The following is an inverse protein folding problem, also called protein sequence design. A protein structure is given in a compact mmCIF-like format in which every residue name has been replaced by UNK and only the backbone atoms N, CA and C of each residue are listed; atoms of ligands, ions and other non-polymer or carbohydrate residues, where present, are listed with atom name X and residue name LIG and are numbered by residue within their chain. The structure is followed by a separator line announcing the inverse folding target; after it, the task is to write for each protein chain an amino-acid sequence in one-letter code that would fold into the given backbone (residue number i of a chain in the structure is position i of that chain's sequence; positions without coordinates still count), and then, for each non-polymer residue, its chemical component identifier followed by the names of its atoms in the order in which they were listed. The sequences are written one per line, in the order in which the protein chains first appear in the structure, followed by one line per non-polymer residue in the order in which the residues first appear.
data_IF_941917753976
#
_entry.id   IF_941917753976
#
_cell.length_a   1.000
_cell.length_b   1.000
_cell.length_c   1.000
_cell.angle_alpha   90.00
_cell.angle_beta   90.00
_cell.angle_gamma   90.00
#
_symmetry.space_group_name_H-M   'P 1'
#
loop_
_entity.id
_entity.type
_entity.pdbx_description
1 polymer ?
#
# COMPACT_ATOMS: atom_id res chain seq x y z
N UNK A 1 -6.92 15.50 -24.44
CA UNK A 1 -6.42 16.93 -23.66
C UNK A 1 -4.67 16.07 -24.19
N UNK A 2 -3.84 16.57 -25.10
CA UNK A 2 -2.43 16.33 -25.21
C UNK A 2 -1.59 16.80 -23.96
N UNK A 3 -0.91 15.93 -23.30
CA UNK A 3 0.53 16.08 -22.19
C UNK A 3 1.46 17.17 -23.28
N UNK A 4 1.73 18.31 -23.05
CA UNK A 4 3.10 18.57 -23.65
C UNK A 4 4.15 17.73 -22.75
N UNK A 5 3.97 16.73 -23.66
CA UNK A 5 6.06 16.73 -23.35
C UNK A 5 7.14 17.74 -23.04
N UNK A 6 7.49 18.16 -21.91
CA UNK A 6 8.95 19.17 -22.06
C UNK A 6 9.79 18.69 -22.73
N UNK A 7 10.37 19.32 -23.49
CA UNK A 7 11.46 18.85 -24.34
C UNK A 7 12.94 18.78 -23.81
N UNK A 8 13.97 17.75 -23.64
CA UNK A 8 14.32 17.31 -23.79
C UNK A 8 16.03 18.35 -22.88
N UNK A 9 15.82 19.39 -24.22
CA UNK A 9 16.56 20.75 -23.32
C UNK A 9 15.97 21.67 -22.57
N UNK A 10 14.47 21.65 -22.47
CA UNK A 10 13.68 22.57 -21.49
C UNK A 10 14.18 21.98 -20.26
N UNK A 11 13.75 20.57 -20.25
CA UNK A 11 14.21 19.87 -18.78
C UNK A 11 15.68 19.69 -18.41
N UNK A 12 16.46 19.94 -19.05
CA UNK A 12 18.10 20.12 -19.04
C UNK A 12 18.42 21.76 -18.12
N UNK A 13 17.66 22.61 -18.89
CA UNK A 13 17.82 23.83 -18.32
C UNK A 13 17.05 23.78 -16.78
N UNK A 14 15.97 23.48 -16.47
CA UNK A 14 15.11 23.08 -15.32
C UNK A 14 15.98 22.50 -14.37
N UNK A 15 16.70 21.62 -14.99
CA UNK A 15 17.76 20.85 -13.40
C UNK A 15 18.91 21.48 -12.99
N UNK A 16 19.42 22.15 -14.27
CA UNK A 16 20.62 23.08 -14.05
C UNK A 16 20.08 24.58 -13.39
N UNK A 17 19.04 24.62 -13.20
CA UNK A 17 18.30 26.23 -12.51
C UNK A 17 18.25 25.45 -11.22
N UNK A 18 18.16 24.23 -10.61
CA UNK A 18 17.24 23.17 -9.21
C UNK A 18 19.08 23.51 -8.95
N UNK A 19 19.81 23.02 -9.62
CA UNK A 19 21.17 22.91 -8.97
C UNK A 19 21.60 24.08 -8.49
N UNK A 20 21.51 25.41 -9.68
CA UNK A 20 21.94 26.51 -9.61
C UNK A 20 21.67 27.27 -8.27
N UNK A 21 20.44 26.91 -7.70
CA UNK A 21 19.58 27.32 -6.48
C UNK A 21 19.66 26.69 -5.41
N UNK A 22 20.08 25.39 -5.67
CA UNK A 22 20.44 24.57 -4.54
C UNK A 22 22.04 24.62 -3.87
N UNK A 23 22.80 25.67 -4.41
CA UNK A 23 24.11 25.78 -4.46
C UNK A 23 24.16 27.56 -4.53
N UNK A 24 23.46 27.91 -4.32
CA UNK A 24 23.32 29.41 -4.64
C UNK A 24 24.26 29.95 -3.35
N UNK A 25 24.06 29.64 -2.28
CA UNK A 25 24.88 30.13 -1.17
C UNK A 25 26.28 29.32 -1.18
N UNK A 26 26.66 28.56 -1.01
CA UNK A 26 27.66 27.40 -1.48
C UNK A 26 28.82 27.80 -2.14
N UNK A 27 28.53 28.55 -3.11
CA UNK A 27 29.49 28.78 -4.32
C UNK A 27 30.96 29.73 -3.18
N UNK A 28 30.56 30.50 -2.87
CA UNK A 28 31.71 31.53 -1.84
C UNK A 28 32.16 31.07 -1.21
N UNK A 29 32.36 29.62 -0.87
CA UNK A 29 33.03 28.78 0.13
C UNK A 29 33.60 27.43 -0.93
N UNK A 30 33.38 27.58 -2.57
CA UNK A 30 34.06 26.21 -2.99
C UNK A 30 35.65 25.81 -2.67
N UNK A 31 36.20 26.80 -1.74
CA UNK A 31 37.08 26.02 -1.59
C UNK A 31 37.61 24.62 -0.92
N UNK A 32 36.52 24.75 0.27
CA UNK A 32 36.58 23.83 1.33
C UNK A 32 36.39 22.34 0.26
N UNK A 33 37.38 21.18 0.89
CA UNK A 33 36.52 19.79 -0.29
C UNK A 33 35.22 19.16 0.60
N UNK A 34 35.17 19.97 1.75
CA UNK A 34 33.54 19.15 2.00
C UNK A 34 32.38 20.03 1.48
N UNK A 35 32.53 21.06 1.16
CA UNK A 35 31.39 22.13 0.29
C UNK A 35 31.12 21.29 -1.25
N UNK A 36 32.71 21.15 -1.55
CA UNK A 36 32.92 20.80 -2.97
C UNK A 36 32.46 19.17 -3.34
N UNK A 37 32.27 18.26 -2.20
CA UNK A 37 31.58 17.00 -2.13
C UNK A 37 30.23 16.73 -2.36
N UNK A 38 29.84 18.34 -1.19
CA UNK A 38 28.30 18.31 -1.14
C UNK A 38 27.72 19.17 -2.22
N UNK A 39 28.28 19.82 -3.13
CA UNK A 39 27.75 20.25 -4.91
C UNK A 39 27.83 19.19 -5.29
N UNK A 40 28.90 17.77 -5.45
CA UNK A 40 29.06 16.95 -6.36
C UNK A 40 27.91 16.16 -5.96
N UNK A 41 27.47 15.91 -4.59
CA UNK A 41 26.43 14.87 -4.34
C UNK A 41 24.97 15.85 -4.47
N UNK A 42 24.59 16.80 -4.61
CA UNK A 42 23.70 17.63 -5.41
C UNK A 42 23.45 17.58 -6.38
N UNK A 43 24.46 17.48 -7.32
CA UNK A 43 24.42 17.67 -8.81
C UNK A 43 23.91 15.79 -9.13
N UNK A 44 24.76 15.45 -8.55
CA UNK A 44 24.36 13.33 -9.31
C UNK A 44 23.09 13.21 -8.41
N UNK A 45 22.58 13.69 -7.15
CA UNK A 45 21.02 13.28 -7.08
C UNK A 45 20.20 14.24 -8.21
N UNK A 46 20.13 15.38 -8.42
CA UNK A 46 18.91 16.24 -9.45
C UNK A 46 19.02 15.38 -10.96
N UNK A 47 20.30 15.01 -11.39
CA UNK A 47 20.71 14.21 -12.23
C UNK A 47 20.30 12.89 -12.68
N UNK A 48 20.41 12.07 -11.45
CA UNK A 48 20.51 10.48 -11.56
C UNK A 48 18.96 9.71 -11.60
N UNK A 49 18.18 10.73 -10.37
CA UNK A 49 16.75 10.16 -10.16
C UNK A 49 15.58 9.91 -11.33
N UNK A 50 15.80 10.91 -12.32
CA UNK A 50 15.03 10.94 -13.42
C UNK A 50 15.29 9.78 -14.37
N UNK A 51 17.14 9.35 -14.39
CA UNK A 51 17.40 8.85 -15.39
C UNK A 51 17.37 7.21 -15.23
N UNK A 52 17.44 6.93 -14.01
CA UNK A 52 17.68 5.44 -13.69
C UNK A 52 15.90 5.22 -13.49
N UNK A 53 14.68 5.54 -13.25
CA UNK A 53 13.28 5.46 -13.14
C UNK A 53 12.68 5.41 -15.27
N UNK A 54 13.42 5.91 -15.92
CA UNK A 54 12.65 6.27 -16.85
C UNK A 54 13.55 4.96 -17.61
N UNK A 55 14.93 4.73 -17.48
CA UNK A 55 15.79 3.47 -17.91
C UNK A 55 15.19 2.27 -17.47
N UNK A 56 14.47 1.76 -16.40
CA UNK A 56 13.58 0.79 -15.72
C UNK A 56 12.10 0.49 -15.80
N UNK A 57 11.38 1.45 -16.66
CA UNK A 57 10.62 1.74 -17.05
C UNK A 57 10.80 0.97 -18.49
N UNK A 58 11.61 1.26 -19.45
CA UNK A 58 12.25 0.95 -20.77
C UNK A 58 12.21 -0.19 -20.79
N UNK A 59 13.29 -0.62 -19.88
CA UNK A 59 13.63 -2.08 -19.71
C UNK A 59 12.31 -2.89 -19.38
N UNK A 60 11.73 -2.56 -18.72
CA UNK A 60 10.43 -3.23 -18.22
C UNK A 60 9.49 -3.08 -19.68
N UNK A 61 9.19 -2.32 -20.17
CA UNK A 61 8.24 -2.10 -21.68
C UNK A 61 8.96 -2.81 -22.68
N UNK A 62 10.27 -3.02 -22.90
CA UNK A 62 10.83 -3.85 -23.81
C UNK A 62 10.54 -5.72 -23.64
N UNK A 63 10.84 -5.82 -22.36
CA UNK A 63 10.80 -7.47 -22.03
C UNK A 63 9.39 -7.56 -21.84
N UNK A 64 8.30 -6.89 -21.57
CA UNK A 64 6.65 -7.30 -21.88
C UNK A 64 6.69 -7.68 -22.98
N UNK A 65 7.34 -6.91 -24.13
CA UNK A 65 7.17 -6.84 -25.58
C UNK A 65 7.94 -7.94 -26.45
N UNK A 66 8.98 -8.28 -25.75
CA UNK A 66 9.77 -9.78 -25.97
C UNK A 66 8.65 -10.92 -25.54
N UNK A 67 8.29 -10.79 -24.44
CA UNK A 67 7.14 -11.97 -23.69
C UNK A 67 6.21 -12.22 -24.63
N UNK A 68 5.57 -11.63 -24.77
CA UNK A 68 4.05 -11.18 -25.83
C UNK A 68 4.57 -11.55 -27.06
N UNK A 69 5.96 -11.02 -27.85
CA UNK A 69 6.26 -12.10 -29.03
C UNK A 69 6.32 -13.08 -29.44
N UNK A 70 7.38 -13.57 -27.89
CA UNK A 70 7.72 -15.29 -28.12
C UNK A 70 6.09 -15.98 -27.21
N UNK A 71 5.34 -15.53 -26.43
CA UNK A 71 3.71 -16.23 -26.58
C UNK A 71 2.99 -16.18 -27.93
N UNK A 72 2.98 -15.31 -28.56
CA UNK A 72 2.35 -15.03 -29.89
C UNK A 72 2.98 -16.34 -31.04
N UNK A 73 4.39 -16.34 -30.63
CA UNK A 73 5.10 -17.45 -31.51
C UNK A 73 5.06 -18.40 -31.32
N UNK A 74 4.86 -19.07 -29.77
CA UNK A 74 4.63 -20.16 -29.14
C UNK A 74 2.95 -20.82 -29.68
N UNK A 75 2.14 -19.81 -29.40
CA UNK A 75 1.26 -19.88 -30.25
C UNK A 75 0.45 -20.27 -31.24
N UNK A 76 1.41 -19.63 -32.25
CA UNK A 76 1.60 -20.54 -33.78
C UNK A 76 2.51 -21.44 -33.83
N UNK A 77 3.16 -22.21 -33.72
CA UNK A 77 4.05 -23.43 -33.70
C UNK A 77 2.95 -24.12 -33.21
N UNK A 78 2.37 -24.23 -31.43
CA UNK A 78 1.40 -25.19 -31.78
C UNK A 78 0.08 -25.08 -32.24
N UNK A 79 -0.21 -24.16 -32.93
CA UNK A 79 -1.33 -23.72 -33.90
C UNK A 79 -0.75 -25.20 -35.11
N UNK A 80 0.56 -24.99 -35.74
CA UNK A 80 1.14 -25.16 -37.05
C UNK A 80 1.24 -27.09 -36.51
N UNK A 81 1.27 -27.43 -35.23
CA UNK A 81 1.18 -28.58 -35.01
C UNK A 81 0.00 -29.13 -34.66
N UNK A 82 -0.94 -28.80 -34.37
CA UNK A 82 -2.56 -29.19 -34.16
C UNK A 82 -3.23 -29.36 -35.36
N UNK A 83 -2.79 -28.08 -36.90
CA UNK A 83 -3.11 -29.05 -38.03
C UNK A 83 -3.47 -30.45 -38.57
N UNK A 84 -4.58 -30.45 -38.93
CA UNK A 84 -4.64 -31.64 -39.13
C UNK A 84 -4.49 -31.27 -40.82
N UNK A 85 -4.42 -32.98 -41.23
CA UNK A 85 -3.85 -33.46 -43.06
C UNK A 85 -5.40 -32.44 -43.67
N UNK A 86 -6.54 -33.10 -42.83
CA UNK A 86 -8.14 -32.77 -43.88
C UNK A 86 -8.33 -30.95 -44.14
N UNK A 87 -7.51 -30.02 -43.18
CA UNK A 87 -7.72 -28.64 -43.83
C UNK A 87 -6.69 -28.04 -44.90
N UNK A 88 -5.86 -29.10 -44.98
CA UNK A 88 -4.97 -28.80 -46.52
C UNK A 88 -5.59 -28.91 -47.35
N UNK A 89 -6.91 -29.74 -47.68
CA UNK A 89 -7.54 -29.74 -48.92
C UNK A 89 -8.46 -28.59 -49.69
N UNK A 90 -8.71 -27.80 -48.18
CA UNK A 90 -9.76 -26.59 -49.08
C UNK A 90 -8.83 -25.17 -48.94
N UNK A 91 -7.83 -24.77 -48.29
CA UNK A 91 -6.57 -23.99 -49.06
C UNK A 91 -6.35 -23.91 -50.36
N UNK A 92 -6.53 -24.73 -51.32
CA UNK A 92 -5.54 -25.12 -52.49
C UNK A 92 -6.59 -24.75 -53.73
N UNK A 93 -7.59 -24.78 -53.15
CA UNK A 93 -9.35 -24.88 -54.51
C UNK A 93 -9.57 -22.89 -54.28
N UNK A 94 -9.44 -22.88 -53.08
CA UNK A 94 -9.54 -20.64 -52.57
C UNK A 94 -8.46 -20.05 -53.43
N UNK A 95 -7.50 -20.41 -54.54
CA UNK A 95 -6.07 -19.65 -54.92
C UNK A 95 -6.31 -19.91 -56.50
N UNK A 96 -7.48 -19.91 -56.90
CA UNK A 96 -7.50 -20.08 -58.40
C UNK A 96 -8.29 -18.52 -58.70
N UNK A 97 -8.56 -17.62 -58.02
CA UNK A 97 -9.81 -16.99 -58.71
C UNK A 97 -9.74 -15.88 -57.49
N UNK A 98 -8.39 -15.30 -57.71
CA UNK A 98 -8.35 -13.67 -57.84
C UNK A 98 -6.87 -12.83 -58.08
N UNK A 99 -7.04 -12.34 -58.60
CA UNK A 99 -5.52 -11.85 -59.47
C UNK A 99 -4.38 -11.71 -58.24
N UNK A 100 -3.42 -12.10 -58.46
CA UNK A 100 -2.19 -11.63 -58.65
C UNK A 100 -1.57 -10.69 -57.03
N UNK A 101 -1.93 -11.07 -56.39
CA UNK A 101 -0.80 -11.27 -54.48
C UNK A 101 -0.57 -12.41 -54.83
N UNK A 102 1.06 -11.80 -54.30
CA UNK A 102 2.01 -13.31 -53.98
C UNK A 102 1.46 -13.29 -52.62
N UNK A 103 2.07 -15.01 -52.27
CA UNK A 103 1.51 -14.93 -51.20
C UNK A 103 2.76 -14.62 -50.43
N UNK A 104 2.57 -13.54 -49.51
CA UNK A 104 3.44 -12.86 -48.70
C UNK A 104 3.16 -13.84 -47.16
N UNK A 105 4.39 -14.41 -46.94
CA UNK A 105 5.39 -15.20 -46.65
C UNK A 105 5.14 -14.41 -44.91
N UNK A 106 4.89 -15.30 -44.32
CA UNK A 106 4.08 -14.61 -42.65
C UNK A 106 3.66 -13.02 -42.77
N UNK A 107 2.64 -13.15 -41.84
CA UNK A 107 2.14 -12.49 -41.11
C UNK A 107 2.79 -11.50 -40.18
N UNK A 108 3.72 -10.81 -40.91
CA UNK A 108 4.70 -10.44 -39.33
C UNK A 108 4.19 -9.74 -38.47
N UNK A 109 3.84 -10.12 -37.47
CA UNK A 109 3.30 -9.57 -36.39
C UNK A 109 4.26 -7.81 -36.13
N UNK A 110 3.75 -6.88 -36.43
CA UNK A 110 4.36 -6.15 -36.59
C UNK A 110 4.53 -5.19 -34.68
N UNK A 111 5.86 -4.81 -34.83
CA UNK A 111 6.05 -3.95 -33.72
C UNK A 111 4.68 -3.20 -33.08
N UNK A 112 4.30 -2.18 -34.47
CA UNK A 112 3.05 -1.18 -34.12
C UNK A 112 2.01 -2.18 -33.45
N UNK A 113 1.25 -3.07 -34.10
CA UNK A 113 0.16 -3.96 -33.52
C UNK A 113 0.31 -4.78 -31.84
N UNK A 114 1.33 -5.13 -31.96
CA UNK A 114 1.86 -5.42 -30.49
C UNK A 114 1.69 -4.49 -29.47
N UNK A 115 2.20 -3.31 -29.96
CA UNK A 115 1.92 -2.04 -28.88
C UNK A 115 0.64 -1.28 -28.85
N UNK A 116 -0.22 -1.40 -30.09
CA UNK A 116 -1.53 -1.05 -30.08
C UNK A 116 -2.53 -2.10 -29.08
N UNK A 117 -2.13 -3.79 -29.04
CA UNK A 117 -2.87 -4.23 -28.28
C UNK A 117 -2.52 -3.91 -27.27
N UNK A 118 -1.45 -4.12 -26.31
CA UNK A 118 -0.65 -3.38 -24.94
C UNK A 118 -1.81 -2.52 -24.43
N UNK A 119 -1.87 -1.49 -25.77
CA UNK A 119 -1.97 0.20 -25.75
C UNK A 119 -3.50 -0.13 -25.27
N UNK A 120 -3.86 -1.13 -26.08
CA UNK A 120 -6.13 -1.14 -25.80
C UNK A 120 -5.85 -1.83 -24.54
N UNK A 121 -5.30 -3.10 -23.97
CA UNK A 121 -5.29 -4.11 -23.28
C UNK A 121 -5.29 -3.13 -21.66
N UNK A 122 -4.19 -2.05 -21.59
CA UNK A 122 -4.17 -1.19 -20.95
C UNK A 122 -5.56 0.33 -20.52
N UNK A 123 -5.89 0.40 -21.02
CA UNK A 123 -6.98 1.01 -21.55
C UNK A 123 -8.25 0.40 -21.45
N UNK A 124 -8.41 -1.02 -21.50
CA UNK A 124 -9.80 -2.00 -20.93
C UNK A 124 -9.99 -1.61 -19.36
N UNK A 125 -11.05 -0.99 -19.39
CA UNK A 125 -11.49 -0.24 -17.85
C UNK A 125 -11.57 -1.70 -17.11
N UNK A 126 -11.83 -1.75 -15.68
CA UNK A 126 -11.78 -2.63 -15.18
C UNK A 126 -13.43 -3.36 -15.13
N UNK A 127 -14.01 -2.47 -15.66
CA UNK A 127 -15.35 -3.39 -15.64
C UNK A 127 -15.86 -4.25 -17.32
N UNK A 128 -14.57 -3.74 -18.07
CA UNK A 128 -15.05 -4.45 -19.10
C UNK A 128 -13.76 -5.65 -19.02
N UNK A 129 -12.97 -5.46 -18.33
CA UNK A 129 -12.41 -6.69 -17.77
C UNK A 129 -13.31 -8.00 -17.00
N UNK A 130 -13.91 -7.15 -16.08
CA UNK A 130 -14.92 -7.93 -15.71
C UNK A 130 -15.62 -8.55 -16.26
N UNK A 131 -16.47 -7.87 -17.59
CA UNK A 131 -17.43 -8.48 -18.65
C UNK A 131 -16.41 -9.54 -19.05
N UNK A 132 -15.67 -9.35 -20.22
CA UNK A 132 -14.61 -10.40 -20.80
C UNK A 132 -14.56 -11.79 -19.67
N UNK A 133 -14.38 -11.53 -18.92
CA UNK A 133 -13.83 -12.20 -17.58
C UNK A 133 -15.53 -13.29 -17.26
N UNK A 134 -16.54 -12.50 -17.01
CA UNK A 134 -18.21 -12.97 -17.10
C UNK A 134 -18.51 -14.09 -18.00
N UNK A 135 -18.38 -13.43 -18.84
CA UNK A 135 -18.25 -14.16 -20.37
C UNK A 135 -17.50 -15.39 -21.07
N UNK A 136 -16.38 -15.74 -20.08
CA UNK A 136 -15.82 -16.75 -20.11
C UNK A 136 -16.09 -17.79 -18.95
N UNK A 137 -16.41 -17.84 -18.10
CA UNK A 137 -17.60 -18.59 -16.86
C UNK A 137 -18.57 -18.77 -17.48
N UNK A 138 -18.74 -20.18 -18.42
CA UNK A 138 -19.85 -21.15 -18.51
C UNK A 138 -20.23 -21.27 -17.50
N UNK A 139 -19.89 -21.63 -16.54
CA UNK A 139 -20.82 -22.83 -15.36
C UNK A 139 -19.64 -22.17 -13.66
N UNK A 140 -20.84 -21.60 -12.86
CA UNK A 140 -20.29 -21.20 -11.97
C UNK A 140 -20.60 -21.86 -10.46
N UNK A 141 -19.79 -22.37 -9.19
CA UNK A 141 -20.32 -22.66 -8.19
C UNK A 141 -21.32 -21.53 -7.01
N UNK A 142 -22.55 -22.22 -6.94
CA UNK A 142 -23.35 -21.33 -6.28
C UNK A 142 -22.36 -20.57 -4.45
N UNK A 143 -22.85 -19.20 -4.55
CA UNK A 143 -22.54 -18.96 -3.14
C UNK A 143 -23.29 -19.29 -2.49
N UNK A 144 -22.73 -20.07 -1.64
CA UNK A 144 -23.75 -20.81 -0.49
C UNK A 144 -23.16 -20.52 0.45
N UNK A 145 -23.57 -20.59 1.98
CA UNK A 145 -22.63 -20.44 3.64
C UNK A 145 -21.31 -21.17 3.08
N UNK A 146 -21.50 -22.57 2.87
CA UNK A 146 -20.65 -23.91 3.13
C UNK A 146 -19.83 -23.41 1.87
N UNK A 147 -19.91 -23.22 0.40
CA UNK A 147 -18.92 -22.92 -0.38
C UNK A 147 -17.84 -21.58 -0.22
N UNK A 148 -18.84 -20.90 0.97
CA UNK A 148 -17.95 -19.70 0.92
C UNK A 148 -17.02 -19.60 2.33
N UNK A 149 -17.52 -19.88 3.02
CA UNK A 149 -16.18 -20.73 4.33
C UNK A 149 -15.18 -21.42 3.40
N UNK A 150 -15.49 -22.45 2.76
CA UNK A 150 -14.30 -23.41 1.78
C UNK A 150 -13.56 -22.52 1.15
N UNK A 151 -14.18 -21.29 0.55
CA UNK A 151 -13.00 -20.02 -0.14
C UNK A 151 -12.96 -19.29 0.39
N UNK A 152 -13.17 -19.30 1.56
CA UNK A 152 -12.84 -18.04 2.79
C UNK A 152 -11.28 -19.05 3.10
N UNK A 153 -11.57 -20.05 3.60
CA UNK A 153 -10.52 -20.80 4.35
C UNK A 153 -9.08 -21.20 3.65
N UNK A 154 -9.83 -21.49 2.10
CA UNK A 154 -8.80 -21.51 0.76
C UNK A 154 -8.23 -20.55 0.92
N UNK A 155 -8.91 -19.06 0.45
CA UNK A 155 -8.12 -17.66 0.41
C UNK A 155 -7.04 -17.87 1.69
N UNK A 156 -7.14 -17.74 2.64
CA UNK A 156 -6.17 -17.66 3.92
C UNK A 156 -5.10 -18.46 3.95
N UNK A 157 -5.30 -20.06 3.68
CA UNK A 157 -4.25 -21.10 3.56
C UNK A 157 -3.60 -20.36 2.14
N UNK A 158 -3.92 -19.71 1.03
CA UNK A 158 -3.34 -19.30 -0.11
C UNK A 158 -2.61 -18.60 0.22
N UNK A 159 -2.99 -17.45 1.35
CA UNK A 159 -2.04 -16.12 1.56
C UNK A 159 -1.12 -16.67 2.81
N UNK A 160 -1.14 -17.57 3.71
CA UNK A 160 0.02 -18.13 4.39
C UNK A 160 0.75 -18.95 3.99
N UNK A 161 0.38 -19.46 2.79
CA UNK A 161 1.44 -20.90 2.01
C UNK A 161 2.50 -19.15 0.84
N UNK A 162 1.77 -18.48 0.42
CA UNK A 162 2.24 -17.40 -0.46
C UNK A 162 3.77 -16.58 0.62
N UNK A 163 2.73 -16.18 1.77
CA UNK A 163 4.15 -15.55 2.31
C UNK A 163 5.22 -16.99 3.36
N UNK A 164 4.46 -17.96 3.00
CA UNK A 164 5.81 -18.71 3.50
C UNK A 164 6.35 -19.11 2.79
N UNK A 165 6.12 -18.92 1.55
CA UNK A 165 7.42 -19.26 0.03
C UNK A 165 7.89 -17.94 0.39
N UNK A 166 7.58 -16.23 0.48
CA UNK A 166 7.98 -15.43 0.28
C UNK A 166 9.34 -15.42 1.75
N UNK A 167 8.66 -15.85 2.68
CA UNK A 167 9.55 -15.45 4.33
C UNK A 167 10.51 -16.84 3.88
N UNK A 168 10.53 -17.70 3.14
CA UNK A 168 11.26 -18.84 2.75
C UNK A 168 12.78 -18.65 1.50
N UNK A 169 12.44 -17.51 0.90
CA UNK A 169 13.06 -16.67 -0.72
C UNK A 169 14.43 -16.00 -0.25
N UNK A 170 13.42 -15.28 1.14
CA UNK A 170 14.08 -14.15 1.59
C UNK A 170 15.04 -14.75 2.50
N UNK A 171 14.84 -15.75 3.62
CA UNK A 171 15.51 -16.39 4.34
C UNK A 171 17.04 -17.34 3.36
N UNK A 172 16.66 -17.70 1.94
CA UNK A 172 17.14 -18.04 1.16
C UNK A 172 18.54 -17.20 0.73
N UNK A 173 18.12 -16.23 0.52
CA UNK A 173 18.39 -14.63 0.08
C UNK A 173 19.52 -14.11 1.28
N UNK A 174 18.99 -14.58 2.20
CA UNK A 174 20.22 -13.87 3.38
C UNK A 174 21.31 -15.00 3.58
N UNK A 175 21.09 -16.30 3.45
CA UNK A 175 22.11 -16.95 3.07
C UNK A 175 22.92 -17.07 2.30
N UNK A 176 22.55 -17.09 1.42
CA UNK A 176 23.45 -16.74 -0.14
C UNK A 176 24.37 -15.54 -0.19
N UNK A 177 23.41 -14.50 0.54
CA UNK A 177 24.32 -12.89 0.19
C UNK A 177 24.99 -12.45 1.20
N UNK A 178 24.73 -12.81 2.59
CA UNK A 178 25.83 -12.40 3.57
C UNK A 178 25.21 -10.39 3.99
N UNK A 179 24.17 -10.16 2.68
CA UNK A 179 24.19 -8.73 2.42
C UNK A 179 22.52 -8.43 2.51
N UNK A 180 21.55 -8.75 3.24
CA UNK A 180 20.51 -9.42 2.45
C UNK A 180 19.29 -8.50 3.37
N UNK A 181 19.17 -7.88 4.20
CA UNK A 181 18.09 -7.40 5.64
C UNK A 181 18.36 -6.47 6.11
N UNK A 182 17.71 -5.30 6.31
CA UNK A 182 17.79 -4.03 6.88
C UNK A 182 17.77 -5.03 8.47
N UNK A 183 18.82 -4.45 9.02
CA UNK A 183 18.97 -4.72 10.79
C UNK A 183 17.06 -4.73 11.41
N UNK A 184 16.36 -4.21 10.55
CA UNK A 184 14.71 -3.96 11.19
C UNK A 184 14.00 -5.09 10.57
N UNK A 185 14.91 -5.43 9.64
CA UNK A 185 13.78 -7.02 8.96
C UNK A 185 14.59 -8.38 9.85
N UNK A 186 15.85 -8.04 9.94
CA UNK A 186 16.80 -9.13 11.01
C UNK A 186 15.85 -8.97 12.17
N UNK A 187 15.32 -8.18 13.09
CA UNK A 187 15.02 -8.27 14.35
C UNK A 187 13.74 -8.18 14.33
N UNK A 188 12.81 -8.17 13.50
CA UNK A 188 11.29 -8.83 12.93
C UNK A 188 11.47 -10.03 12.60
N UNK A 189 12.45 -10.63 12.00
CA UNK A 189 12.84 -12.41 11.59
C UNK A 189 12.86 -13.21 12.56
N UNK A 190 13.96 -12.61 13.66
CA UNK A 190 14.67 -13.26 15.06
C UNK A 190 15.05 -11.94 15.91
N UNK A 191 14.45 -12.04 16.56
CA UNK A 191 14.39 -10.66 17.52
C UNK A 191 15.35 -11.37 18.88
N UNK A 192 15.74 -12.95 18.89
CA UNK A 192 16.21 -13.68 19.81
C UNK A 192 18.19 -13.55 19.28
N UNK A 193 18.06 -12.79 18.17
CA UNK A 193 19.65 -12.47 17.87
C UNK A 193 20.37 -10.96 18.19
N UNK A 194 19.29 -10.57 18.69
CA UNK A 194 19.44 -9.29 18.92
C UNK A 194 19.40 -9.03 20.85
N UNK A 195 20.44 -10.02 21.82
CA UNK A 195 20.60 -9.38 22.37
C UNK A 195 21.74 -9.24 22.66
N UNK A 196 22.56 -8.27 23.47
CA UNK A 196 24.18 -8.24 23.78
C UNK A 196 24.11 -9.25 24.21
N UNK A 197 25.50 -9.94 23.72
CA UNK A 197 26.16 -11.12 24.55
C UNK A 197 27.09 -10.60 25.18
N UNK A 198 27.41 -11.07 26.61
CA UNK A 198 28.48 -10.73 28.00
C UNK A 198 29.94 -9.81 27.67
N UNK A 199 30.13 -9.91 26.33
CA UNK A 199 31.56 -9.89 25.98
C UNK A 199 31.46 -8.16 25.61
N UNK A 200 29.97 -7.52 25.03
CA UNK A 200 30.00 -6.21 24.49
C UNK A 200 30.87 -5.56 25.57
N UNK A 201 31.90 -5.04 26.05
CA UNK A 201 32.44 -4.25 26.30
C UNK A 201 31.55 -2.82 26.41
N UNK A 202 31.41 -2.33 27.33
CA UNK A 202 30.94 -1.10 28.23
C UNK A 202 31.53 -0.44 27.40
N UNK A 203 31.84 0.13 26.24
CA UNK A 203 33.08 0.87 25.45
C UNK A 203 32.51 2.35 24.72
N UNK A 204 32.04 3.42 25.99
CA UNK A 204 31.20 4.12 25.64
C UNK A 204 32.27 5.18 24.48
N UNK A 205 31.95 5.10 23.16
CA UNK A 205 32.06 5.67 22.00
C UNK A 205 32.27 7.43 22.49
N UNK A 206 32.98 8.12 22.84
CA UNK A 206 33.12 9.44 22.70
C UNK A 206 32.82 10.40 21.46
N UNK A 207 31.55 10.17 20.30
CA UNK A 207 31.26 10.47 19.30
C UNK A 207 31.07 12.19 19.80
N UNK A 208 31.88 13.00 19.01
CA UNK A 208 32.19 14.63 19.08
C UNK A 208 30.59 15.29 18.60
N UNK A 209 30.04 15.84 19.42
CA UNK A 209 28.95 16.59 19.72
C UNK A 209 28.50 17.19 18.30
N UNK A 210 29.41 17.25 17.83
CA UNK A 210 29.80 17.92 16.14
C UNK A 210 29.68 17.00 15.00
N UNK A 211 29.62 15.65 15.21
CA UNK A 211 29.53 14.82 14.03
C UNK A 211 28.38 14.07 14.37
N UNK A 212 27.21 14.30 14.86
CA UNK A 212 26.08 14.35 15.39
C UNK A 212 25.05 14.84 14.39
N UNK A 213 24.42 14.51 13.22
CA UNK A 213 24.07 15.12 12.13
C UNK A 213 22.37 15.35 12.71
N UNK A 214 21.92 15.88 13.70
CA UNK A 214 20.59 16.05 14.28
C UNK A 214 19.56 16.12 13.20
N UNK A 215 19.48 16.65 11.61
CA UNK A 215 19.07 16.69 10.77
C UNK A 215 18.84 15.26 10.04
N UNK A 216 19.50 14.79 11.12
CA UNK A 216 19.46 12.85 10.36
C UNK A 216 18.70 11.90 11.07
N UNK A 217 18.31 12.01 12.25
CA UNK A 217 17.55 11.45 13.33
C UNK A 217 15.98 12.62 13.61
N UNK A 218 15.49 13.48 12.74
CA UNK A 218 14.18 14.10 12.68
C UNK A 218 13.37 13.36 11.65
N UNK A 219 13.80 12.58 10.15
CA UNK A 219 12.86 11.39 9.80
C UNK A 219 12.89 10.14 10.43
N UNK A 220 12.65 10.73 11.68
CA UNK A 220 11.88 8.98 12.74
C UNK A 220 10.72 9.13 12.24
N UNK A 221 10.36 7.67 11.71
CA UNK A 221 9.13 7.53 11.20
C UNK A 221 7.95 7.76 11.86
N UNK A 222 7.46 8.20 11.11
CA UNK A 222 5.63 8.50 11.30
C UNK A 222 4.81 6.86 11.56
N UNK A 223 5.52 6.03 11.85
CA UNK A 223 4.49 4.69 12.26
C UNK A 223 4.51 4.91 13.66
N UNK A 224 5.27 5.46 14.55
CA UNK A 224 5.18 5.11 15.92
C UNK A 224 3.93 6.19 16.68
N UNK A 225 3.36 7.17 15.16
CA UNK A 225 1.69 7.41 15.63
C UNK A 225 1.26 6.69 14.96
N UNK A 226 1.04 5.87 14.64
CA UNK A 226 -0.34 4.87 14.34
C UNK A 226 -0.36 4.08 15.58
N UNK A 227 0.20 4.00 15.98
CA UNK A 227 -0.06 3.03 17.79
C UNK A 227 -0.59 3.56 18.83
N UNK A 228 -0.35 5.18 18.69
CA UNK A 228 -1.40 5.81 19.42
C UNK A 228 -3.07 6.04 19.01
N UNK A 229 -3.98 5.15 20.18
CA UNK A 229 -5.20 5.49 19.45
C UNK A 229 -5.85 6.67 19.85
N UNK A 230 -5.74 6.82 18.41
CA UNK A 230 -6.53 8.44 18.33
C UNK A 230 -7.60 8.88 19.15
N UNK A 231 -6.88 9.91 20.15
CA UNK A 231 -7.83 10.54 21.03
C UNK A 231 -9.54 11.15 20.57
N UNK A 232 -9.18 11.34 19.33
CA UNK A 232 -10.03 12.24 18.84
C UNK A 232 -10.58 11.01 17.53
N UNK A 233 -12.08 10.62 17.71
CA UNK A 233 -12.65 9.56 16.88
C UNK A 233 -13.68 10.52 15.61
N UNK A 234 -13.64 10.84 14.40
CA UNK A 234 -14.32 11.88 13.67
C UNK A 234 -15.57 11.10 13.67
N UNK A 235 -16.13 9.91 14.10
CA UNK A 235 -17.22 9.24 13.77
C UNK A 235 -18.71 9.85 14.51
N UNK A 236 -19.73 10.44 13.82
CA UNK A 236 -20.65 11.25 14.26
C UNK A 236 -21.80 9.92 14.09
N UNK A 237 -22.84 10.20 14.98
CA UNK A 237 -23.92 8.78 15.06
C UNK A 237 -25.27 9.86 14.56
N UNK A 238 -25.69 9.50 13.24
CA UNK A 238 -27.00 10.19 12.40
C UNK A 238 -27.55 8.68 12.50
N UNK A 239 -28.68 8.96 13.04
CA UNK A 239 -29.95 7.51 12.82
C UNK A 239 -30.21 7.29 11.36
N UNK A 240 -30.47 8.22 10.63
CA UNK A 240 -30.70 8.36 9.08
C UNK A 240 -29.61 7.23 8.34
N UNK A 241 -28.39 7.11 8.58
CA UNK A 241 -27.50 6.46 8.08
C UNK A 241 -26.62 4.96 8.83
N UNK A 242 -27.32 5.13 10.22
CA UNK A 242 -26.93 3.92 11.43
C UNK A 242 -27.27 2.34 10.41
N UNK A 243 -26.63 1.65 10.14
CA UNK A 243 -26.61 0.45 9.80
C UNK A 243 -26.86 -0.52 10.63
N UNK A 244 -26.44 -0.55 12.38
CA UNK A 244 -26.60 -1.53 13.50
C UNK A 244 -27.68 -1.24 14.12
N UNK A 245 -28.30 -2.53 14.71
CA UNK A 245 -29.89 -2.75 15.03
C UNK A 245 -30.09 -1.70 16.48
N UNK A 246 -28.69 -1.37 16.97
CA UNK A 246 -28.44 -1.33 18.45
C UNK A 246 -27.96 0.15 18.24
N UNK A 247 -28.63 1.14 19.22
CA UNK A 247 -27.73 2.24 19.20
C UNK A 247 -26.14 2.30 19.89
N UNK A 248 -25.46 3.48 19.60
CA UNK A 248 -24.28 3.70 20.15
C UNK A 248 -24.13 3.85 22.10
N UNK A 249 -25.74 3.92 22.53
CA UNK A 249 -25.41 3.65 23.82
C UNK A 249 -25.53 2.31 24.34
N UNK A 250 -26.37 2.08 23.66
CA UNK A 250 -26.75 0.16 24.23
C UNK A 250 -25.39 -0.68 23.85
N UNK A 251 -24.90 0.21 22.14
CA UNK A 251 -23.70 -0.67 22.23
C UNK A 251 -22.22 -0.29 23.54
N UNK A 252 -22.03 0.36 24.26
CA UNK A 252 -21.62 0.89 24.81
C UNK A 252 -21.71 -0.09 25.98
N UNK A 253 -22.99 -0.05 26.59
CA UNK A 253 -23.58 -0.86 27.68
C UNK A 253 -23.36 -2.74 27.62
N UNK A 254 -23.88 -2.98 26.23
CA UNK A 254 -23.51 -4.82 25.85
C UNK A 254 -22.40 -4.60 25.77
N UNK A 255 -21.02 -3.85 25.68
CA UNK A 255 -19.72 -4.26 25.97
C UNK A 255 -19.01 -4.64 27.48
N UNK A 256 -19.52 -3.41 28.06
CA UNK A 256 -19.45 -2.95 29.49
C UNK A 256 -20.25 -4.36 30.30
N UNK A 257 -21.21 -4.93 30.00
CA UNK A 257 -21.80 -6.14 30.71
C UNK A 257 -21.18 -7.25 29.90
N UNK A 258 -20.63 -7.54 29.21
CA UNK A 258 -19.96 -8.83 28.66
C UNK A 258 -18.59 -8.70 29.46
N UNK A 259 -17.81 -7.52 29.12
CA UNK A 259 -16.39 -7.32 29.95
C UNK A 259 -16.91 -7.39 31.58
N UNK A 260 -17.72 -7.24 31.92
CA UNK A 260 -18.29 -6.91 33.30
C UNK A 260 -17.37 -5.30 34.10
N UNK A 261 -17.49 -4.31 33.11
CA UNK A 261 -17.12 -3.28 33.96
C UNK A 261 -18.14 -2.61 34.53
N UNK A 262 -18.00 -1.72 34.85
CA UNK A 262 -18.52 -0.63 35.97
C UNK A 262 -19.37 -0.16 34.94
N UNK A 263 -21.01 0.57 34.65
CA UNK A 263 -21.61 1.15 33.61
C UNK A 263 -20.87 2.50 33.77
N UNK A 264 -20.62 2.85 32.21
CA UNK A 264 -20.45 4.07 32.11
C UNK A 264 -21.24 5.45 32.66
N UNK A 265 -20.19 6.16 33.23
CA UNK A 265 -21.33 7.50 33.46
C UNK A 265 -21.32 8.84 32.72
N UNK A 266 -22.53 9.24 32.87
CA UNK A 266 -22.86 10.63 31.59
C UNK A 266 -22.70 11.76 32.56
N UNK A 267 -22.08 12.68 32.13
CA UNK A 267 -22.06 14.53 33.01
C UNK A 267 -22.72 15.03 32.06
N UNK A 268 -23.01 16.17 32.28
CA UNK A 268 -23.77 17.13 31.40
C UNK A 268 -22.50 18.17 31.77
N UNK A 269 -21.67 18.75 30.80
CA UNK A 269 -21.00 19.78 30.84
C UNK A 269 -21.73 20.92 30.52
N UNK A 270 -20.72 21.95 31.22
CA UNK A 270 -21.58 23.26 31.08
C UNK A 270 -21.54 24.32 29.82
N UNK A 271 -22.21 25.09 29.35
CA UNK A 271 -22.23 25.63 28.14
C UNK A 271 -20.69 26.38 28.32
N UNK A 272 -20.05 26.49 27.25
CA UNK A 272 -19.09 27.20 27.05
C UNK A 272 -19.21 29.18 26.66
N UNK A 273 -20.54 28.73 26.23
CA UNK A 273 -20.88 30.77 25.91
C UNK A 273 -22.33 30.49 25.91
N UNK A 274 -22.87 32.03 26.74
CA UNK A 274 -24.09 32.31 26.81
C UNK A 274 -24.76 31.94 26.06
N UNK A 275 -24.10 31.85 24.30
CA UNK A 275 -25.20 32.26 22.72
C UNK A 275 -25.20 30.52 22.47
N UNK A 276 -24.60 29.66 23.19
CA UNK A 276 -24.62 28.46 22.64
C UNK A 276 -25.70 27.45 22.54
N UNK A 277 -26.25 27.12 21.56
CA UNK A 277 -27.50 26.53 21.47
C UNK A 277 -26.71 25.10 21.35
N UNK A 278 -27.68 24.05 21.73
CA UNK A 278 -26.79 22.82 22.40
C UNK A 278 -26.65 22.34 23.79
N UNK A 279 -26.54 21.05 23.60
CA UNK A 279 -25.99 20.21 25.02
C UNK A 279 -24.34 19.51 25.01
N UNK A 280 -23.33 19.60 25.30
CA UNK A 280 -22.11 18.22 25.94
C UNK A 280 -22.65 17.50 26.70
N UNK A 281 -21.95 16.71 26.75
CA UNK A 281 -21.57 15.56 27.79
C UNK A 281 -20.42 14.80 27.43
N UNK A 282 -19.75 14.34 28.78
CA UNK A 282 -19.16 13.66 28.91
C UNK A 282 -19.30 12.63 29.18
N UNK A 283 -17.98 11.24 28.83
CA UNK A 283 -18.69 10.06 29.11
C UNK A 283 -17.34 9.60 30.11
N UNK A 284 -17.68 9.01 31.44
CA UNK A 284 -16.65 8.82 31.82
C UNK A 284 -16.61 7.24 31.80
N UNK A 285 -16.03 6.37 31.43
CA UNK A 285 -15.69 4.82 32.04
C UNK A 285 -14.24 4.67 32.68
N UNK A 286 -14.80 4.03 33.99
CA UNK A 286 -13.83 3.36 34.69
C UNK A 286 -12.71 2.55 34.78
N UNK A 287 -12.86 1.40 33.81
CA UNK A 287 -12.14 0.23 33.16
C UNK A 287 -12.66 -0.22 31.86
N UNK A 288 -11.17 -0.55 31.12
CA UNK A 288 -9.77 -1.19 31.66
C UNK A 288 -9.07 0.14 32.33
N UNK A 289 -9.52 1.80 31.71
CA UNK A 289 -8.14 2.65 32.25
C UNK A 289 -9.22 3.37 32.61
N UNK A 290 -9.17 4.61 33.57
CA UNK A 290 -10.12 5.68 33.93
C UNK A 290 -9.89 6.92 32.89
N UNK A 291 -11.30 6.61 31.93
CA UNK A 291 -10.67 7.70 30.63
C UNK A 291 -12.37 8.61 30.82
N UNK A 292 -12.35 9.90 30.36
CA UNK A 292 -12.93 10.76 30.24
C UNK A 292 -13.42 11.07 28.91
N UNK A 293 -13.83 10.97 28.02
CA UNK A 293 -14.27 11.44 26.34
C UNK A 293 -14.74 12.49 26.71
N UNK A 294 -14.74 13.63 26.20
CA UNK A 294 -15.20 15.37 26.00
C UNK A 294 -15.24 15.28 24.65
N UNK A 295 -16.28 15.60 23.86
CA UNK A 295 -16.52 16.10 22.43
C UNK A 295 -16.51 17.41 22.54
N UNK A 296 -15.44 17.87 21.64
CA UNK A 296 -15.64 19.10 20.85
C UNK A 296 -16.73 19.68 20.69
N UNK A 297 -17.42 19.13 19.63
CA UNK A 297 -18.79 19.51 19.23
C UNK A 297 -20.20 19.65 19.86
N UNK A 298 -20.92 20.69 20.16
CA UNK A 298 -22.27 20.39 20.81
C UNK A 298 -23.46 20.11 19.62
N UNK A 299 -24.28 19.10 20.33
CA UNK A 299 -25.33 18.84 19.61
C UNK A 299 -26.40 19.20 20.34
N UNK A 300 -27.68 19.23 19.27
CA UNK A 300 -28.81 19.86 19.66
C UNK A 300 -29.58 19.42 20.49
N UNK A 301 -29.68 17.99 20.70
CA UNK A 301 -30.43 16.99 21.62
C UNK A 301 -29.13 16.32 22.62
N UNK A 302 -30.10 16.75 23.96
CA UNK A 302 -28.99 15.57 24.58
C UNK A 302 -28.96 13.98 24.57
N UNK A 303 -29.87 13.38 23.84
CA UNK A 303 -29.92 12.15 23.37
C UNK A 303 -28.70 11.96 22.12
N UNK A 304 -28.78 12.14 21.33
CA UNK A 304 -27.65 12.58 20.37
C UNK A 304 -26.35 13.06 21.03
N UNK A 305 -26.13 13.84 21.67
CA UNK A 305 -24.53 13.74 22.54
C UNK A 305 -24.47 12.45 23.31
N UNK A 306 -25.37 12.14 24.17
CA UNK A 306 -25.12 10.97 24.56
C UNK A 306 -24.77 9.72 23.87
N UNK A 307 -25.30 9.36 22.34
CA UNK A 307 -24.87 8.48 21.67
C UNK A 307 -23.42 8.83 20.79
N UNK A 308 -23.60 10.45 20.52
CA UNK A 308 -22.48 10.28 20.11
C UNK A 308 -20.97 10.08 21.19
N UNK A 309 -21.19 10.48 22.22
CA UNK A 309 -20.11 10.67 23.31
C UNK A 309 -20.12 8.89 23.48
N UNK A 310 -21.23 8.21 23.55
CA UNK A 310 -21.01 6.27 24.01
C UNK A 310 -20.75 6.00 22.50
N UNK A 311 -20.26 6.07 21.06
CA UNK A 311 -19.86 6.23 20.48
C UNK A 311 -18.22 6.01 20.05
N UNK A 312 -18.06 7.30 20.22
CA UNK A 312 -16.36 7.75 20.53
C UNK A 312 -15.75 6.77 21.65
N UNK A 313 -16.41 6.76 23.20
CA UNK A 313 -16.22 5.46 24.23
C UNK A 313 -16.00 4.09 23.52
N UNK A 314 -16.65 3.53 22.90
CA UNK A 314 -17.11 2.13 22.43
C UNK A 314 -16.13 2.00 21.45
N UNK A 315 -15.67 2.81 20.57
CA UNK A 315 -14.89 2.92 19.31
C UNK A 315 -13.44 2.53 20.32
N UNK A 316 -12.92 3.55 21.24
CA UNK A 316 -11.50 3.31 22.23
C UNK A 316 -11.50 2.07 22.70
N UNK A 317 -12.81 1.51 23.74
CA UNK A 317 -12.59 0.54 23.92
C UNK A 317 -12.29 -0.76 23.18
N UNK A 318 -12.93 -0.99 21.93
CA UNK A 318 -12.37 -1.64 20.61
C UNK A 318 -11.25 -1.70 20.46
N UNK A 319 -10.49 -0.21 20.15
CA UNK A 319 -9.33 -0.36 19.47
C UNK A 319 -8.47 -0.47 20.64
N UNK A 320 -8.53 -0.55 22.13
CA UNK A 320 -7.79 -0.95 23.49
C UNK A 320 -7.44 -2.59 23.41
N UNK A 321 -8.87 -3.26 23.13
CA UNK A 321 -8.64 -4.21 23.27
C UNK A 321 -8.00 -5.17 22.21
N UNK A 322 -8.08 -4.75 21.08
CA UNK A 322 -7.09 -4.75 19.78
C UNK A 322 -5.70 -4.65 20.08
N UNK A 323 -5.16 -3.63 20.51
CA UNK A 323 -3.82 -3.10 21.19
C UNK A 323 -3.45 -4.60 22.43
N UNK A 324 -4.32 -4.37 22.72
CA UNK A 324 -3.81 -5.51 24.18
C UNK A 324 -3.62 -6.98 23.71
N UNK A 325 -4.30 -7.47 22.23
CA UNK A 325 -4.35 -8.62 21.66
C UNK A 325 -3.14 -8.87 21.22
N UNK A 326 -2.62 -7.58 20.36
CA UNK A 326 -1.50 -7.53 19.54
C UNK A 326 0.34 -7.63 19.95
N UNK A 327 -0.06 -6.66 21.29
CA UNK A 327 0.95 -7.02 22.68
C UNK A 327 0.78 -8.45 23.08
N UNK A 328 -0.40 -9.27 23.41
CA UNK A 328 -0.19 -10.53 23.73
C UNK A 328 0.63 -11.52 22.69
N UNK A 329 0.37 -11.52 21.62
CA UNK A 329 0.46 -11.92 20.49
C UNK A 329 2.13 -11.75 19.97
N UNK A 330 2.50 -11.01 20.29
CA UNK A 330 3.88 -10.75 20.08
C UNK A 330 5.03 -10.72 21.42
N UNK A 331 4.51 -11.18 22.60
CA UNK A 331 5.15 -12.17 23.97
C UNK A 331 5.44 -13.34 23.54
N UNK A 332 4.76 -13.95 22.39
CA UNK A 332 4.18 -15.54 22.74
C UNK A 332 4.75 -15.75 21.32
N UNK A 333 5.03 -15.51 20.66
CA UNK A 333 6.59 -15.47 19.99
C UNK A 333 8.00 -15.07 20.00
#
# INVERSE_FOLDING_TARGET
MTGTQKSKKTEQKEKKKIIEDKTFGLKNKNKSKKVQQQIKSIHNTVMQVHDKKVKKELEEKEQKRLEKLAQKKREQELKDLFRTADDKKEDEVVQASSSEEQPTDGEEITYDSIEQEIKDEAELTIEEIVEKERAKIINGTPVTLESFTKWKQFKVEQQRKEKEREHKLQMALYEKSGHGLSGRELFKLNQSLFVDDEEADDTVYQIPEDAIDEDLFLEGDEEDAEDEIPEEIDEEYDPSTWKEKQTPKELLLAYTQIKKYPDAKFEKLPKQSPQEQGERISVIIEKPVKKEFILSKVFPSRKLAEHNASLVAYRWLQKYDEKQKKASESKQE
#
